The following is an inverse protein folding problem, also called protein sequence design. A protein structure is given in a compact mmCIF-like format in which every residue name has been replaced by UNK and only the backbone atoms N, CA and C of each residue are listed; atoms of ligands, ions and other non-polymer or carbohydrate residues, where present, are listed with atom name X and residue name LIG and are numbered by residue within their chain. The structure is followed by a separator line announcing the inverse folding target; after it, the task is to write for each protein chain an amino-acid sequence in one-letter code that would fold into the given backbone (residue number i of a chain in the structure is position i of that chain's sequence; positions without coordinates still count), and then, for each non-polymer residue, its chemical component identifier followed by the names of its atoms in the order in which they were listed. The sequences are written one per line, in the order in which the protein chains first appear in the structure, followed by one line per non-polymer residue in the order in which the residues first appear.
data_IF_883658203905
#
_entry.id   IF_883658203905
#
_cell.length_a   1.000
_cell.length_b   1.000
_cell.length_c   1.000
_cell.angle_alpha   90.00
_cell.angle_beta   90.00
_cell.angle_gamma   90.00
#
_symmetry.space_group_name_H-M   'P 1'
#
loop_
_entity.id
_entity.type
_entity.pdbx_description
1 polymer ?
#
# COMPACT_ATOMS: atom_id res chain seq x y z
N UNK A 1 15.76 5.74 5.77
CA UNK A 1 14.45 4.79 5.87
C UNK A 1 13.51 5.72 4.76
N UNK A 2 12.76 5.80 3.77
CA UNK A 2 11.47 6.14 2.99
C UNK A 2 10.61 6.86 3.40
N UNK A 3 10.63 8.03 3.83
CA UNK A 3 9.28 8.71 4.82
C UNK A 3 7.73 8.18 4.03
N UNK A 4 8.20 7.74 2.68
CA UNK A 4 6.85 7.51 1.65
C UNK A 4 6.94 6.24 0.88
N UNK A 5 6.11 4.90 0.91
CA UNK A 5 5.82 4.00 -0.01
C UNK A 5 5.58 3.97 -0.76
N UNK A 6 5.20 3.21 -1.81
CA UNK A 6 3.99 2.98 -3.05
C UNK A 6 4.24 1.83 -3.31
N UNK A 7 3.07 1.01 -3.73
CA UNK A 7 2.73 -0.25 -4.50
C UNK A 7 3.53 -0.47 -5.57
N UNK A 8 4.13 -1.16 -6.39
CA UNK A 8 4.90 -1.04 -7.63
C UNK A 8 3.50 -1.54 -8.51
N UNK A 9 3.26 -1.59 -9.52
CA UNK A 9 1.80 -0.88 -10.61
C UNK A 9 1.79 -2.70 -10.77
N UNK A 10 1.99 -3.37 -10.94
CA UNK A 10 2.08 -4.75 -11.14
C UNK A 10 1.49 -5.38 -10.16
N UNK A 11 1.64 -5.25 -8.85
CA UNK A 11 0.99 -5.70 -7.71
C UNK A 11 -0.41 -5.21 -7.29
N UNK A 12 -0.50 -4.18 -8.02
CA UNK A 12 -2.07 -3.30 -7.63
C UNK A 12 -3.15 -4.10 -7.68
N UNK A 13 -3.10 -4.85 -9.29
CA UNK A 13 -4.23 -6.06 -8.87
C UNK A 13 -4.34 -7.05 -7.98
N UNK A 14 -3.53 -7.65 -7.67
CA UNK A 14 -3.53 -8.82 -6.81
C UNK A 14 -3.88 -7.81 -4.95
N UNK A 15 -3.08 -6.98 -4.78
CA UNK A 15 -3.76 -6.28 -3.59
C UNK A 15 -5.02 -5.71 -3.70
N UNK A 16 -5.87 -5.33 -4.40
CA UNK A 16 -7.31 -5.10 -4.90
C UNK A 16 -7.83 -6.30 -4.82
N UNK A 17 -7.22 -7.57 -5.02
CA UNK A 17 -8.22 -9.11 -4.95
C UNK A 17 -8.05 -9.01 -3.66
N UNK A 18 -6.95 -8.75 -2.77
CA UNK A 18 -6.56 -9.61 -1.55
C UNK A 18 -7.70 -8.98 -0.30
N UNK A 19 -8.19 -7.67 -0.91
CA UNK A 19 -9.38 -6.93 0.21
C UNK A 19 -10.66 -7.89 0.65
N UNK A 20 -10.83 -8.16 -1.01
CA UNK A 20 -12.10 -9.36 -0.46
C UNK A 20 -11.72 -10.74 0.19
N UNK A 21 -10.67 -11.04 0.10
CA UNK A 21 -10.36 -12.39 0.46
C UNK A 21 -9.57 -12.45 2.28
N UNK A 22 -9.57 -10.66 2.63
CA UNK A 22 -9.50 -10.83 4.08
C UNK A 22 -10.71 -10.32 4.21
N UNK A 23 -12.24 -10.71 3.77
CA UNK A 23 -12.76 -10.03 4.41
C UNK A 23 -13.27 -8.79 4.95
N UNK A 24 -12.49 -7.89 4.09
CA UNK A 24 -12.73 -6.62 3.62
C UNK A 24 -14.01 -5.71 2.22
N UNK A 25 -15.12 -5.47 2.61
CA UNK A 25 -16.15 -5.97 1.61
C UNK A 25 -15.99 -4.05 1.00
N UNK A 26 -15.07 -3.10 1.54
CA UNK A 26 -15.09 -1.85 1.12
C UNK A 26 -13.48 -1.41 1.77
N UNK A 27 -13.13 -0.78 0.75
CA UNK A 27 -11.88 0.66 1.49
C UNK A 27 -12.25 1.05 2.80
N UNK A 28 -13.85 1.53 2.95
CA UNK A 28 -14.46 2.36 4.18
C UNK A 28 -14.21 1.39 5.43
N UNK A 29 -14.09 -0.15 5.32
CA UNK A 29 -14.51 -1.00 6.47
C UNK A 29 -13.25 -1.36 6.93
N UNK A 30 -11.73 -1.47 5.87
CA UNK A 30 -10.47 -1.61 6.35
C UNK A 30 -9.53 -0.22 6.75
N UNK A 31 -10.14 1.29 6.44
CA UNK A 31 -10.01 2.15 6.81
C UNK A 31 -10.35 2.13 8.42
N UNK A 32 -11.36 1.93 8.64
CA UNK A 32 -12.25 1.87 9.92
C UNK A 32 -11.76 0.61 11.10
N UNK A 33 -11.25 -0.15 10.38
CA UNK A 33 -10.66 -1.46 11.50
C UNK A 33 -9.24 -0.69 11.20
N UNK A 34 -8.37 -0.68 10.60
CA UNK A 34 -6.73 0.20 10.88
C UNK A 34 -7.39 1.78 11.85
N UNK A 35 -8.24 1.94 11.92
CA UNK A 35 -8.57 3.29 12.10
C UNK A 35 -7.67 4.76 11.51
N UNK A 36 -7.32 4.29 9.99
CA UNK A 36 -6.52 5.07 9.41
C UNK A 36 -7.97 5.87 8.11
N UNK A 37 -7.91 7.12 7.29
CA UNK A 37 -8.66 7.83 6.57
C UNK A 37 -8.05 6.97 6.03
N UNK A 38 -9.53 7.00 5.12
CA UNK A 38 -10.31 5.81 3.63
C UNK A 38 -9.46 6.81 2.48
N UNK A 39 -8.96 7.64 2.26
CA UNK A 39 -8.05 8.40 1.22
C UNK A 39 -6.76 7.95 1.53
N UNK A 40 -6.43 7.23 2.99
CA UNK A 40 -4.88 6.75 2.60
C UNK A 40 -4.95 5.43 2.08
N UNK A 41 -5.68 4.49 2.60
CA UNK A 41 -6.83 3.56 1.79
C UNK A 41 -6.47 3.39 0.31
N UNK A 42 -7.49 4.38 0.06
CA UNK A 42 -7.47 4.79 -1.68
C UNK A 42 -6.13 4.85 -2.41
N UNK A 43 -5.49 5.85 -1.45
CA UNK A 43 -3.82 6.14 -2.34
C UNK A 43 -2.84 5.04 -2.39
N UNK A 44 -2.96 4.18 -1.53
CA UNK A 44 -2.35 2.76 -1.52
C UNK A 44 -2.78 2.13 -2.36
N UNK A 45 -3.99 1.89 -2.50
CA UNK A 45 -4.59 0.71 -3.65
C UNK A 45 -4.35 1.36 -4.69
N UNK A 46 -4.13 2.55 -5.27
CA UNK A 46 -4.06 3.11 -6.24
C UNK A 46 -2.38 3.53 -6.68
N UNK A 47 -1.68 2.90 -6.09
CA UNK A 47 -0.13 3.14 -5.71
C UNK A 47 0.65 4.50 -6.12
N UNK A 48 -0.07 5.45 -5.27
CA UNK A 48 0.17 6.74 -4.51
C UNK A 48 0.70 6.47 -3.59
N UNK A 49 2.01 7.31 -3.67
CA UNK A 49 3.28 7.51 -2.02
C UNK A 49 1.94 7.28 -0.77
N UNK A 50 2.30 6.53 -0.29
CA UNK A 50 1.79 6.75 1.09
C UNK A 50 2.60 7.19 2.60
N UNK A 51 2.78 7.46 3.63
CA UNK A 51 3.46 7.19 5.06
C UNK A 51 3.73 5.76 5.25
N UNK A 52 4.97 5.30 5.62
CA UNK A 52 5.78 4.14 5.84
C UNK A 52 4.63 3.26 6.55
N UNK A 53 4.58 3.83 7.93
CA UNK A 53 3.68 3.38 9.16
C UNK A 53 2.42 2.92 8.13
N UNK A 54 1.49 3.72 8.04
CA UNK A 54 0.49 3.68 7.04
C UNK A 54 0.52 2.37 6.04
N UNK A 55 1.86 2.27 4.98
CA UNK A 55 2.25 1.43 4.15
C UNK A 55 1.79 0.05 4.77
N UNK A 56 2.53 0.14 6.42
CA UNK A 56 3.16 -1.03 6.85
C UNK A 56 1.93 -1.61 7.22
N UNK A 57 0.64 -0.96 8.05
CA UNK A 57 -0.15 -1.00 8.83
C UNK A 57 -1.49 -1.73 7.51
N UNK A 58 -1.57 -1.10 6.45
CA UNK A 58 -2.27 -1.53 5.63
C UNK A 58 -1.98 -3.04 5.07
N UNK A 59 -0.68 -3.53 4.71
CA UNK A 59 -0.04 -4.56 4.03
C UNK A 59 -0.28 -5.59 5.37
N UNK A 60 -0.39 -5.54 6.63
CA UNK A 60 -0.53 -6.27 7.49
C UNK A 60 -1.98 -6.86 7.74
N UNK A 61 -3.02 -5.44 7.56
CA UNK A 61 -4.49 -5.91 7.74
C UNK A 61 -4.81 -6.77 6.31
N UNK A 62 -4.15 -7.37 5.27
CA UNK A 62 -4.46 -7.79 3.92
C UNK A 62 -3.53 -8.88 3.84
N UNK A 63 -2.91 -9.03 5.07
CA UNK A 63 -2.10 -10.10 5.12
C UNK A 63 -0.70 -9.92 4.06
N UNK A 64 -0.10 -9.20 3.79
CA UNK A 64 1.01 -9.35 2.84
C UNK A 64 2.04 -9.05 3.15
N UNK A 65 3.17 -9.82 2.47
CA UNK A 65 4.70 -8.45 2.54
C UNK A 65 5.13 -7.62 2.06
N UNK A 66 4.98 -6.42 2.96
CA UNK A 66 5.14 -4.96 2.38
C UNK A 66 6.43 -4.99 1.44
N UNK A 67 7.57 -5.90 1.60
CA UNK A 67 8.72 -5.72 0.83
C UNK A 67 8.67 -6.60 -0.57
N UNK A 68 7.26 -6.96 -1.14
CA UNK A 68 7.63 -8.12 -2.08
C UNK A 68 6.91 -7.14 -2.97
N UNK A 69 5.48 -6.10 -2.31
CA UNK A 69 4.77 -5.62 -3.11
C UNK A 69 5.41 -3.85 -2.99
N UNK A 70 6.27 -3.12 -2.39
CA UNK A 70 6.64 -2.32 -2.17
C UNK A 70 7.90 -1.74 -3.26
N UNK A 71 7.37 -0.91 -3.83
CA UNK A 71 8.52 -0.26 -5.12
C UNK A 71 9.29 0.45 -4.21
N UNK A 72 10.81 0.00 -4.53
CA UNK A 72 11.80 0.41 -3.66
C UNK A 72 12.55 0.92 -5.42
N UNK A 73 12.33 0.77 -6.44
CA UNK A 73 13.51 1.36 -7.27
C UNK A 73 13.29 2.27 -7.56
N UNK A 74 12.68 4.03 -6.95
CA UNK A 74 12.80 5.35 -6.68
C UNK A 74 13.29 5.17 -6.06
N UNK A 75 14.22 4.89 -5.28
CA UNK A 75 15.70 5.04 -4.63
C UNK A 75 16.81 5.01 -5.98
N UNK A 76 16.66 4.18 -6.94
CA UNK A 76 18.00 3.92 -7.68
C UNK A 76 17.82 4.47 -9.55
N UNK A 77 17.34 5.89 -9.56
CA UNK A 77 17.88 6.93 -10.56
C UNK A 77 19.10 7.41 -9.76
N UNK A 78 20.44 7.23 -10.29
CA UNK A 78 21.24 8.12 -10.24
C UNK A 78 21.37 9.97 -10.88
N UNK A 79 21.45 10.41 -10.27
CA UNK A 79 21.60 12.10 -10.65
C UNK A 79 22.29 11.79 -11.94
N UNK A 80 22.04 11.48 -13.03
CA UNK A 80 23.32 11.89 -14.44
C UNK A 80 22.51 12.55 -15.19
N UNK A 81 22.61 13.34 -15.59
CA UNK A 81 23.21 14.47 -16.12
C UNK A 81 22.86 15.75 -16.29
#
# INVERSE_FOLDING_TARGET
MPRSLRLRLKCIPAVKSSLLRNGFPSQKILAEDLGIAQSTVSHFLNGKPVDYVNFIEICRGLNQEWRDIADFELESLPDEV
#
